data_IF_570488071993
#
_entry.id   IF_570488071993
#
_cell.length_a   1.000
_cell.length_b   1.000
_cell.length_c   1.000
_cell.angle_alpha   90.00
_cell.angle_beta   90.00
_cell.angle_gamma   90.00
#
_symmetry.space_group_name_H-M   'P 1'
#
loop_
_entity.id
_entity.type
_entity.pdbx_description
1 polymer ?
#
# COMPACT_ATOMS: atom_id res chain seq x y z
N UNK A 1 40.90 65.05 30.90
CA UNK A 1 42.28 64.69 30.82
C UNK A 1 42.94 63.73 29.65
N UNK A 2 42.76 63.79 28.60
CA UNK A 2 43.68 63.27 27.99
C UNK A 2 43.83 62.14 27.27
N UNK A 3 44.00 61.59 26.05
CA UNK A 3 44.30 61.67 24.54
C UNK A 3 43.89 60.83 23.59
N UNK A 4 43.56 60.46 22.73
CA UNK A 4 43.70 60.08 21.45
C UNK A 4 45.20 60.06 21.16
N UNK A 5 45.59 59.06 20.01
CA UNK A 5 45.52 59.28 18.50
C UNK A 5 45.52 57.32 18.04
N UNK A 6 44.43 57.17 17.17
CA UNK A 6 44.53 57.16 15.42
C UNK A 6 45.69 56.34 15.07
N UNK A 7 45.35 55.73 13.98
CA UNK A 7 45.50 55.22 12.84
C UNK A 7 45.19 53.36 12.05
N UNK A 8 44.41 53.73 11.61
CA UNK A 8 43.97 53.55 9.97
C UNK A 8 44.35 52.22 9.44
N UNK A 9 43.71 51.51 9.04
CA UNK A 9 44.06 50.55 7.23
C UNK A 9 42.63 49.80 7.55
N UNK A 10 42.34 50.10 6.06
CA UNK A 10 41.08 49.52 5.39
C UNK A 10 41.47 47.89 4.53
N UNK A 11 40.97 47.31 4.77
CA UNK A 11 41.22 46.35 3.88
C UNK A 11 40.06 45.72 3.26
N UNK A 12 39.36 46.20 2.33
CA UNK A 12 38.48 45.23 1.44
C UNK A 12 39.00 43.75 0.62
N UNK A 13 38.57 43.05 0.82
CA UNK A 13 38.69 41.68 0.64
C UNK A 13 37.22 41.22 -0.55
N UNK A 14 37.05 41.40 -1.42
CA UNK A 14 36.41 41.14 -2.53
C UNK A 14 36.91 39.48 -2.63
N UNK A 15 36.30 38.98 -2.34
CA UNK A 15 36.58 37.43 -2.49
C UNK A 15 34.95 36.88 -3.22
N UNK A 16 35.16 36.90 -4.69
CA UNK A 16 34.41 35.90 -5.41
C UNK A 16 34.81 34.91 -5.59
N UNK A 17 33.89 34.02 -5.55
CA UNK A 17 33.52 32.10 -6.13
C UNK A 17 33.95 31.19 -4.96
N UNK A 18 32.84 30.61 -4.86
CA UNK A 18 32.43 29.47 -4.17
C UNK A 18 31.06 29.42 -3.35
N UNK A 19 30.00 29.33 -4.44
CA UNK A 19 28.66 28.57 -4.13
C UNK A 19 29.12 27.06 -4.30
N UNK A 20 29.27 27.10 -2.97
CA UNK A 20 29.19 25.04 -2.18
C UNK A 20 27.40 25.02 -2.14
N UNK A 21 27.37 24.85 -3.53
CA UNK A 21 25.43 24.94 -3.84
C UNK A 21 25.14 22.91 -3.28
N UNK A 22 24.81 23.12 -2.38
CA UNK A 22 23.46 22.08 -2.07
C UNK A 22 23.25 20.77 -1.97
N UNK A 23 24.54 20.21 -1.71
CA UNK A 23 24.88 18.42 -1.85
C UNK A 23 24.54 17.93 -0.56
N UNK A 24 24.68 18.82 0.56
CA UNK A 24 24.18 18.31 1.72
C UNK A 24 22.66 18.72 2.26
N UNK A 25 22.37 19.70 1.51
CA UNK A 25 21.10 19.61 2.40
C UNK A 25 19.99 18.65 1.56
N UNK A 26 20.27 17.86 0.40
CA UNK A 26 19.41 16.68 -0.28
C UNK A 26 19.95 15.57 0.39
N UNK A 27 21.02 15.21 0.77
CA UNK A 27 21.46 13.95 1.25
C UNK A 27 21.36 14.19 3.20
N UNK A 28 20.97 15.58 3.62
CA UNK A 28 20.48 15.44 5.16
C UNK A 28 19.00 15.03 4.89
N UNK A 29 18.29 15.72 3.45
CA UNK A 29 16.74 15.36 3.75
C UNK A 29 16.31 13.88 3.34
N UNK A 30 17.25 13.00 2.61
CA UNK A 30 17.20 11.84 2.47
C UNK A 30 17.94 10.75 3.34
N UNK A 31 18.59 11.15 4.05
CA UNK A 31 19.02 10.53 5.59
C UNK A 31 17.86 10.44 6.25
N UNK A 32 17.26 11.87 6.44
CA UNK A 32 15.75 12.17 7.60
C UNK A 32 14.93 11.41 6.88
N UNK A 33 14.40 11.18 5.91
CA UNK A 33 13.56 10.00 5.01
C UNK A 33 14.12 8.59 5.64
N UNK A 34 15.20 8.20 5.21
CA UNK A 34 15.69 6.95 5.67
C UNK A 34 14.90 6.48 7.13
N UNK A 35 15.06 7.72 7.58
CA UNK A 35 15.58 7.61 9.64
C UNK A 35 13.74 7.31 9.54
N UNK A 36 12.75 8.05 9.25
CA UNK A 36 11.08 8.03 8.77
C UNK A 36 10.84 6.42 8.30
N UNK A 37 11.87 6.04 7.25
CA UNK A 37 11.24 5.18 6.37
C UNK A 37 11.15 3.52 7.18
N UNK A 38 9.99 3.22 7.32
CA UNK A 38 9.59 1.69 8.25
C UNK A 38 9.91 0.91 7.00
N UNK A 39 10.78 -0.25 7.75
CA UNK A 39 10.79 -1.77 6.85
C UNK A 39 9.47 -2.16 6.83
N UNK A 40 9.25 -2.89 5.92
CA UNK A 40 8.00 -3.58 5.36
C UNK A 40 7.98 -4.78 5.03
N UNK A 41 7.69 -5.77 5.64
CA UNK A 41 6.98 -7.37 5.24
C UNK A 41 6.12 -7.07 4.62
N UNK A 42 5.70 -7.96 3.74
CA UNK A 42 4.51 -8.49 3.81
C UNK A 42 4.36 -10.03 3.88
N UNK A 43 3.76 -10.88 4.62
CA UNK A 43 3.25 -12.36 4.54
C UNK A 43 2.05 -12.92 3.99
N UNK A 44 1.96 -13.75 3.52
CA UNK A 44 0.71 -14.51 2.84
C UNK A 44 0.33 -16.00 3.41
N UNK A 45 -1.10 -15.93 3.34
CA UNK A 45 -1.56 -17.57 3.98
C UNK A 45 -2.80 -18.01 3.15
N UNK A 46 -3.14 -18.26 4.70
CA UNK A 46 -4.54 -19.11 5.03
C UNK A 46 -5.07 -18.71 6.18
N UNK A 47 -5.82 -18.83 6.57
CA UNK A 47 -6.01 -18.71 8.22
C UNK A 47 -8.09 -19.46 7.70
N UNK A 48 -8.09 -20.28 9.08
CA UNK A 48 -9.54 -20.92 9.22
C UNK A 48 -10.11 -20.32 10.26
N UNK A 49 -11.26 -19.96 9.97
CA UNK A 49 -12.01 -19.05 10.95
C UNK A 49 -13.54 -20.14 11.53
N UNK A 50 -13.68 -20.50 12.75
CA UNK A 50 -15.04 -21.35 13.12
C UNK A 50 -16.20 -20.62 13.45
N UNK A 51 -17.12 -21.56 13.40
CA UNK A 51 -18.57 -20.97 13.49
C UNK A 51 -18.66 -19.50 14.57
N UNK A 52 -18.07 -19.58 15.52
CA UNK A 52 -17.64 -18.23 16.53
C UNK A 52 -17.47 -17.82 16.36
N UNK A 53 -16.40 -17.38 15.15
CA UNK A 53 -15.60 -16.07 14.72
C UNK A 53 -13.87 -16.41 15.70
N UNK A 54 -13.92 -17.35 16.54
CA UNK A 54 -12.68 -17.89 16.53
C UNK A 54 -11.33 -18.28 15.56
N UNK A 55 -10.42 -17.96 15.62
CA UNK A 55 -9.06 -18.77 14.57
C UNK A 55 -9.42 -20.02 14.59
N UNK A 56 -9.65 -20.87 14.05
CA UNK A 56 -8.77 -22.23 14.37
C UNK A 56 -7.92 -22.91 13.75
N UNK A 57 -7.27 -21.92 12.33
CA UNK A 57 -6.27 -22.54 11.61
C UNK A 57 -5.69 -21.16 10.98
N UNK A 58 -4.27 -21.04 10.80
CA UNK A 58 -3.09 -20.41 10.68
C UNK A 58 -2.02 -21.31 9.71
N UNK A 59 -2.05 -20.56 8.74
CA UNK A 59 -0.80 -21.34 7.49
C UNK A 59 -0.36 -20.27 7.08
N UNK A 60 1.08 -19.74 7.14
CA UNK A 60 1.86 -19.15 6.61
C UNK A 60 2.34 -19.99 5.43
N UNK A 61 2.38 -19.24 4.13
CA UNK A 61 3.20 -19.43 3.12
C UNK A 61 5.10 -19.60 3.26
N UNK A 62 5.79 -20.02 2.37
CA UNK A 62 7.11 -20.20 2.57
C UNK A 62 7.81 -20.08 3.72
N UNK A 63 7.18 -21.03 4.79
CA UNK A 63 7.38 -20.36 6.16
C UNK A 63 8.92 -20.52 6.53
N UNK A 64 9.41 -21.49 5.78
CA UNK A 64 11.21 -21.93 5.92
C UNK A 64 11.66 -20.91 5.60
N UNK A 65 11.35 -19.74 4.85
CA UNK A 65 11.78 -18.55 4.52
C UNK A 65 11.61 -17.25 5.39
N UNK A 66 10.60 -17.67 6.23
CA UNK A 66 10.63 -16.62 6.94
C UNK A 66 11.22 -16.78 8.70
N UNK A 67 11.51 -15.28 9.42
CA UNK A 67 12.41 -15.60 10.37
C UNK A 67 11.65 -16.20 11.83
N UNK A 68 11.90 -17.33 12.47
CA UNK A 68 11.14 -17.98 13.37
C UNK A 68 10.74 -17.13 14.52
N UNK A 69 11.12 -15.79 15.36
CA UNK A 69 10.97 -15.02 15.63
C UNK A 69 9.75 -14.03 15.17
N UNK A 70 9.50 -14.01 13.97
CA UNK A 70 8.57 -13.19 12.95
C UNK A 70 7.49 -14.01 12.44
N UNK A 71 7.74 -15.22 12.55
CA UNK A 71 6.36 -16.23 12.27
C UNK A 71 6.11 -16.62 13.70
N UNK A 72 6.49 -16.92 14.53
CA UNK A 72 5.82 -17.28 16.04
C UNK A 72 4.90 -15.57 16.73
N UNK A 73 5.73 -14.38 16.14
CA UNK A 73 4.96 -13.26 16.40
C UNK A 73 4.04 -13.13 15.64
N UNK A 74 3.96 -13.20 14.34
CA UNK A 74 2.37 -13.58 13.77
C UNK A 74 1.49 -14.55 14.27
N UNK A 75 2.15 -15.78 14.58
CA UNK A 75 1.10 -17.07 14.91
C UNK A 75 0.57 -16.43 15.72
N UNK A 76 1.58 -16.19 17.07
CA UNK A 76 0.78 -15.68 18.35
C UNK A 76 -0.18 -14.88 18.34
N UNK A 77 0.18 -13.39 17.78
CA UNK A 77 -0.92 -12.71 17.55
C UNK A 77 -2.28 -12.70 17.04
N UNK A 78 -1.71 -13.63 15.72
CA UNK A 78 -3.99 -14.16 14.86
C UNK A 78 -3.99 -14.95 15.32
N UNK A 79 -3.75 -15.73 16.33
CA UNK A 79 -4.34 -17.05 17.45
C UNK A 79 -5.23 -16.26 18.09
N UNK A 80 -5.16 -15.02 18.46
CA UNK A 80 -6.19 -14.20 19.41
C UNK A 80 -6.99 -13.20 18.81
N UNK A 81 -7.07 -13.45 18.08
CA UNK A 81 -8.14 -12.83 16.97
C UNK A 81 -9.57 -13.22 17.13
N UNK A 82 -10.72 -12.34 17.10
CA UNK A 82 -11.66 -12.84 16.96
C UNK A 82 -12.61 -11.81 15.63
N UNK A 83 -13.33 -12.57 15.01
CA UNK A 83 -14.42 -12.38 13.59
C UNK A 83 -15.44 -12.41 14.00
N UNK A 84 -16.07 -11.50 13.30
CA UNK A 84 -17.59 -11.46 12.74
C UNK A 84 -18.09 -12.90 12.85
N UNK A 85 -18.83 -13.28 13.09
CA UNK A 85 -18.95 -14.97 12.76
C UNK A 85 -20.08 -15.06 11.78
N UNK A 86 -19.66 -15.60 10.37
CA UNK A 86 -19.61 -15.49 9.02
C UNK A 86 -21.47 -16.61 8.99
N UNK A 87 -22.49 -15.60 8.37
CA UNK A 87 -23.90 -16.72 8.40
C UNK A 87 -24.17 -16.64 6.86
N UNK A 88 -24.38 -18.24 7.11
CA UNK A 88 -24.92 -18.84 5.76
C UNK A 88 -26.37 -18.86 6.07
N UNK A 89 -27.73 -18.55 5.48
CA UNK A 89 -28.79 -18.57 5.82
C UNK A 89 -29.38 -18.44 7.13
N UNK A 90 -28.56 -17.40 7.99
CA UNK A 90 -28.62 -16.81 9.10
C UNK A 90 -27.64 -17.63 10.23
N UNK A 91 -27.34 -18.80 9.86
CA UNK A 91 -26.29 -19.82 10.59
C UNK A 91 -25.22 -19.60 10.74
N UNK A 92 -24.42 -19.39 11.93
CA UNK A 92 -22.40 -19.54 11.62
C UNK A 92 -22.25 -20.17 11.27
N UNK A 93 -21.07 -20.41 10.15
CA UNK A 93 -20.47 -21.47 9.68
C UNK A 93 -19.25 -21.04 10.01
N UNK A 94 -18.11 -22.00 9.69
CA UNK A 94 -16.88 -21.77 9.58
C UNK A 94 -16.50 -21.68 8.20
N UNK A 95 -15.46 -20.96 8.20
CA UNK A 95 -14.52 -20.04 6.80
C UNK A 95 -13.25 -19.76 6.99
N UNK A 96 -12.83 -20.84 5.44
CA UNK A 96 -11.90 -20.41 5.17
C UNK A 96 -11.27 -19.47 3.95
N UNK A 97 -10.37 -18.70 4.31
CA UNK A 97 -10.05 -17.73 3.81
C UNK A 97 -8.60 -17.59 3.35
N UNK A 98 -7.98 -16.50 2.21
CA UNK A 98 -6.35 -16.54 2.15
C UNK A 98 -6.33 -15.42 3.45
N UNK A 99 -5.35 -15.11 4.27
CA UNK A 99 -4.45 -14.25 4.84
C UNK A 99 -3.06 -13.21 3.83
N UNK A 100 -3.10 -11.85 4.00
CA UNK A 100 -2.42 -11.06 3.86
C UNK A 100 -1.81 -9.93 4.88
N UNK A 101 -1.05 -10.12 5.55
CA UNK A 101 -0.44 -9.20 6.57
C UNK A 101 0.76 -8.39 6.04
N UNK A 102 0.05 -6.89 6.51
CA UNK A 102 1.11 -6.10 6.95
C UNK A 102 2.80 -6.07 8.13
N UNK A 103 3.37 -6.28 8.19
CA UNK A 103 4.51 -5.80 9.29
C UNK A 103 5.14 -4.57 9.11
N UNK A 104 5.20 -4.19 10.21
CA UNK A 104 6.29 -2.74 10.43
C UNK A 104 7.32 -2.99 11.46
N UNK A 105 8.63 -2.97 11.09
CA UNK A 105 9.56 -2.70 11.43
C UNK A 105 10.35 -1.86 12.12
N UNK A 106 10.51 -0.84 13.00
CA UNK A 106 11.06 0.02 13.48
C UNK A 106 12.51 -0.46 14.43
N UNK A 107 13.63 0.43 14.20
CA UNK A 107 15.01 0.20 15.03
C UNK A 107 14.77 0.86 16.05
N UNK A 108 14.70 0.20 16.73
CA UNK A 108 14.84 0.77 18.71
C UNK A 108 15.82 0.99 18.89
N UNK A 109 16.42 1.91 19.93
CA UNK A 109 17.39 2.75 19.97
C UNK A 109 18.66 2.02 20.77
N UNK A 110 18.60 0.32 21.35
CA UNK A 110 18.87 -0.73 21.79
C UNK A 110 19.53 -1.32 21.06
N UNK A 111 19.03 -0.81 19.46
CA UNK A 111 19.48 -2.58 18.53
C UNK A 111 18.31 -3.60 18.23
N UNK A 112 17.17 -3.12 19.49
CA UNK A 112 16.47 -4.28 18.90
C UNK A 112 15.42 -3.80 17.57
N UNK A 113 14.41 -4.53 17.14
CA UNK A 113 13.51 -4.24 16.26
C UNK A 113 11.88 -3.94 16.78
N UNK A 114 11.62 -2.86 16.80
CA UNK A 114 9.96 -3.33 17.26
C UNK A 114 8.71 -3.23 15.94
N UNK A 115 8.21 -4.30 15.86
CA UNK A 115 7.77 -5.13 14.69
C UNK A 115 6.03 -4.41 15.30
N UNK A 116 5.36 -4.37 14.41
CA UNK A 116 3.85 -4.19 14.80
C UNK A 116 3.42 -4.70 13.41
N UNK A 117 2.29 -5.62 13.57
CA UNK A 117 1.11 -5.27 12.41
C UNK A 117 -0.07 -4.18 12.27
N UNK A 118 0.24 -3.59 10.88
CA UNK A 118 -0.44 -2.63 10.59
C UNK A 118 -1.53 -2.36 9.35
N UNK A 119 -1.52 -3.73 8.31
CA UNK A 119 -2.50 -3.96 8.15
C UNK A 119 -3.03 -5.32 7.95
N UNK A 120 -4.51 -5.76 7.63
CA UNK A 120 -4.77 -7.35 6.94
C UNK A 120 -5.74 -7.31 5.67
N UNK A 121 -5.78 -8.18 5.58
CA UNK A 121 -6.37 -8.03 3.99
C UNK A 121 -7.26 -10.12 3.46
N UNK A 122 -8.05 -10.27 3.66
CA UNK A 122 -8.58 -11.41 3.68
C UNK A 122 -9.51 -11.51 1.99
N UNK A 123 -9.50 -10.75 0.77
CA UNK A 123 -10.11 -10.51 -0.12
C UNK A 123 -9.83 -11.65 -1.03
N UNK A 124 -10.61 -12.13 -1.68
CA UNK A 124 -10.36 -13.15 -2.56
C UNK A 124 -10.57 -12.59 -3.59
N UNK A 125 -9.96 -13.02 -4.82
CA UNK A 125 -10.70 -11.97 -6.17
C UNK A 125 -11.06 -13.45 -7.17
N UNK A 126 -12.72 -13.46 -7.39
CA UNK A 126 -12.76 -14.61 -8.25
C UNK A 126 -13.38 -14.04 -9.67
N UNK A 127 -13.09 -13.90 -10.60
CA UNK A 127 -12.79 -13.22 -12.40
C UNK A 127 -14.50 -13.99 -12.56
N UNK A 128 -15.05 -15.16 -11.79
CA UNK A 128 -16.23 -15.62 -12.50
C UNK A 128 -17.51 -15.44 -11.51
N UNK A 129 -17.55 -14.39 -10.77
CA UNK A 129 -17.92 -14.10 -9.67
C UNK A 129 -19.21 -13.47 -10.30
N UNK A 130 -20.69 -13.55 -9.67
CA UNK A 130 -21.96 -13.01 -10.28
C UNK A 130 -22.61 -12.19 -9.60
N UNK A 131 -22.25 -11.94 -7.88
CA UNK A 131 -22.36 -10.85 -6.66
C UNK A 131 -21.61 -10.00 -6.88
N UNK A 132 -20.58 -9.90 -7.20
CA UNK A 132 -19.59 -8.74 -7.67
C UNK A 132 -19.39 -8.40 -9.15
N UNK A 133 -18.72 -7.39 -9.13
CA UNK A 133 -18.11 -6.62 -10.14
C UNK A 133 -16.91 -7.38 -10.67
N UNK A 134 -16.36 -7.83 -11.93
CA UNK A 134 -15.35 -8.84 -12.15
C UNK A 134 -14.31 -7.72 -13.47
N UNK A 135 -13.31 -8.12 -13.86
CA UNK A 135 -12.59 -7.60 -14.91
C UNK A 135 -13.75 -8.07 -16.01
N UNK A 136 -13.33 -7.70 -17.09
CA UNK A 136 -14.26 -7.61 -18.67
C UNK A 136 -12.55 -7.61 -19.46
N UNK A 137 -12.07 -5.91 -19.76
CA UNK A 137 -11.18 -5.74 -20.78
C UNK A 137 -10.21 -4.79 -19.70
N UNK A 138 -9.38 -5.59 -18.92
CA UNK A 138 -8.57 -4.74 -17.79
C UNK A 138 -7.28 -4.53 -18.43
N UNK A 139 -6.40 -3.88 -19.73
CA UNK A 139 -5.19 -3.67 -20.21
C UNK A 139 -4.43 -3.66 -19.19
N UNK A 140 -3.20 -3.90 -18.60
CA UNK A 140 -2.32 -3.13 -17.71
C UNK A 140 -1.29 -2.04 -18.24
N UNK A 141 -1.80 -1.18 -17.29
CA UNK A 141 -0.92 0.06 -17.63
C UNK A 141 0.45 -0.04 -17.90
N UNK A 142 0.82 0.61 -18.96
CA UNK A 142 2.44 0.64 -19.45
C UNK A 142 3.46 1.21 -18.68
N UNK A 143 4.41 0.98 -18.28
CA UNK A 143 5.30 1.58 -17.44
C UNK A 143 5.97 3.02 -17.76
N UNK A 144 5.75 4.04 -17.24
CA UNK A 144 5.65 5.27 -17.80
C UNK A 144 7.26 5.78 -18.18
N UNK A 145 8.16 5.72 -19.57
CA UNK A 145 9.22 6.56 -19.31
C UNK A 145 10.12 6.98 -18.42
N UNK A 146 9.86 8.25 -18.47
CA UNK A 146 9.84 8.98 -17.01
C UNK A 146 10.11 8.27 -15.75
N UNK A 147 9.55 7.93 -15.18
CA UNK A 147 9.11 7.11 -13.87
C UNK A 147 10.49 5.64 -14.31
N UNK A 148 10.46 5.19 -15.48
CA UNK A 148 11.54 3.79 -15.16
C UNK A 148 12.63 5.14 -15.14
N UNK A 149 13.15 5.81 -15.86
CA UNK A 149 14.72 6.23 -16.06
C UNK A 149 15.11 6.81 -14.89
N UNK A 150 13.63 6.90 -13.77
CA UNK A 150 14.20 7.71 -12.40
C UNK A 150 14.10 6.34 -11.56
N UNK A 151 13.88 5.55 -11.76
CA UNK A 151 13.94 4.28 -10.57
C UNK A 151 12.76 4.28 -9.83
N UNK A 152 11.51 4.59 -10.11
CA UNK A 152 10.05 4.94 -9.66
C UNK A 152 9.42 3.69 -9.75
N UNK A 153 9.43 2.87 -8.44
CA UNK A 153 8.41 1.87 -8.21
C UNK A 153 7.51 2.35 -7.51
N UNK A 154 6.47 1.40 -7.06
CA UNK A 154 5.48 1.42 -6.12
C UNK A 154 4.21 1.06 -6.79
N UNK A 155 3.26 0.67 -5.38
CA UNK A 155 2.29 0.30 -5.48
C UNK A 155 0.45 1.65 -5.73
N UNK A 156 0.41 1.47 -6.86
CA UNK A 156 -0.94 2.43 -7.15
C UNK A 156 -2.29 1.74 -6.59
N UNK A 157 -2.94 2.44 -5.53
CA UNK A 157 -4.28 1.98 -5.32
C UNK A 157 -5.33 2.43 -6.41
N UNK A 158 -5.90 2.14 -7.18
CA UNK A 158 -7.08 2.67 -7.43
C UNK A 158 -8.37 2.51 -7.11
N UNK A 159 -9.15 3.84 -7.10
CA UNK A 159 -10.76 4.28 -7.19
C UNK A 159 -11.43 4.03 -8.52
N UNK A 160 -12.47 3.18 -9.00
CA UNK A 160 -13.05 3.23 -10.13
C UNK A 160 -14.62 2.84 -9.67
N UNK A 161 -15.34 4.25 -10.49
CA UNK A 161 -16.56 4.31 -10.57
C UNK A 161 -17.15 3.85 -11.55
N UNK A 162 -17.51 2.53 -11.63
CA UNK A 162 -18.28 1.31 -12.47
C UNK A 162 -19.63 1.88 -12.80
N UNK A 163 -20.34 2.24 -13.63
CA UNK A 163 -21.66 2.12 -14.63
C UNK A 163 -22.06 0.74 -15.07
N UNK A 164 -23.58 0.66 -14.86
CA UNK A 164 -24.20 0.15 -15.06
C UNK A 164 -24.38 -1.22 -16.46
N UNK A 165 -23.70 -0.55 -17.30
CA UNK A 165 -22.91 -1.10 -18.70
C UNK A 165 -21.64 -1.36 -18.35
N UNK A 166 -20.89 -1.19 -17.57
CA UNK A 166 -19.50 -1.57 -17.03
C UNK A 166 -18.26 -1.03 -17.50
N UNK A 167 -18.88 0.08 -17.78
CA UNK A 167 -18.11 1.18 -18.16
C UNK A 167 -17.60 2.45 -17.33
N UNK A 168 -16.27 2.67 -17.46
CA UNK A 168 -15.60 3.70 -15.97
C UNK A 168 -16.31 4.86 -16.31
N UNK A 169 -16.96 5.62 -15.47
CA UNK A 169 -17.59 6.51 -15.07
C UNK A 169 -16.14 7.70 -14.92
N UNK A 170 -16.01 7.24 -13.50
CA UNK A 170 -14.69 7.87 -12.97
C UNK A 170 -13.33 7.07 -12.42
N UNK A 171 -12.08 7.71 -12.06
CA UNK A 171 -11.52 6.96 -10.97
C UNK A 171 -10.25 8.43 -10.84
N UNK A 172 -9.57 7.26 -9.64
CA UNK A 172 -8.61 8.35 -8.76
C UNK A 172 -7.81 7.44 -8.57
N UNK A 173 -6.48 7.39 -8.06
CA UNK A 173 -5.75 7.11 -7.63
C UNK A 173 -5.95 7.34 -6.11
N UNK A 174 -6.53 6.46 -5.28
CA UNK A 174 -6.88 6.52 -3.95
C UNK A 174 -5.28 6.47 -3.03
N UNK A 175 -4.39 5.91 -3.62
CA UNK A 175 -3.13 6.25 -2.92
C UNK A 175 -2.00 5.64 -3.86
N UNK A 176 -0.59 6.15 -3.94
CA UNK A 176 0.56 5.53 -4.15
C UNK A 176 1.13 5.40 -2.97
N UNK A 177 1.82 3.81 -3.00
CA UNK A 177 2.97 3.35 -1.98
C UNK A 177 3.99 3.63 -3.31
N UNK A 178 4.69 3.95 -2.50
CA UNK A 178 6.43 3.58 -2.90
C UNK A 178 7.10 2.75 -1.81
N UNK A 179 8.05 2.13 -3.21
CA UNK A 179 8.75 1.09 -2.51
C UNK A 179 10.46 1.25 -2.98
N UNK A 180 10.58 2.78 -3.00
CA UNK A 180 11.73 3.56 -2.83
C UNK A 180 11.79 4.81 -1.93
N UNK A 181 13.39 4.87 -1.42
CA UNK A 181 13.15 6.06 -0.45
C UNK A 181 14.31 7.11 -1.15
N UNK A 182 13.18 8.15 -1.26
CA UNK A 182 14.16 9.49 -1.69
C UNK A 182 13.29 10.89 -1.21
N UNK A 183 14.60 12.06 -1.87
CA UNK A 183 13.24 13.18 -0.87
C UNK A 183 11.81 13.28 -1.76
N UNK A 184 11.12 13.73 -0.56
CA UNK A 184 9.85 14.16 -0.49
C UNK A 184 9.31 14.90 -1.82
N UNK A 185 10.10 16.29 -2.33
CA UNK A 185 9.19 16.33 -3.39
C UNK A 185 9.57 15.24 -4.78
N UNK A 186 10.98 14.67 -5.03
CA UNK A 186 10.95 13.37 -5.66
C UNK A 186 10.24 12.45 -5.38
N UNK A 187 9.76 11.88 -4.35
CA UNK A 187 8.77 10.96 -4.42
C UNK A 187 7.36 11.36 -4.40
N UNK A 188 7.31 12.54 -4.73
CA UNK A 188 5.87 13.13 -4.84
C UNK A 188 5.64 13.09 -6.40
N UNK A 189 6.70 13.28 -7.25
CA UNK A 189 6.97 13.65 -8.56
C UNK A 189 6.70 12.02 -9.79
N UNK A 190 7.28 10.97 -8.49
CA UNK A 190 7.27 9.60 -8.68
C UNK A 190 5.74 9.09 -8.48
N UNK A 191 5.24 9.73 -7.37
CA UNK A 191 3.63 9.25 -7.08
C UNK A 191 2.79 10.02 -8.61
N UNK A 192 3.27 11.13 -8.45
CA UNK A 192 2.26 11.47 -10.12
C UNK A 192 2.18 11.16 -11.06
N UNK A 193 3.54 10.60 -11.65
CA UNK A 193 3.85 10.02 -13.11
C UNK A 193 3.34 8.16 -12.86
N UNK A 194 3.57 7.30 -11.84
CA UNK A 194 2.77 6.62 -11.60
C UNK A 194 0.94 6.57 -11.70
N UNK A 195 0.56 7.55 -10.93
CA UNK A 195 -0.80 7.62 -10.57
C UNK A 195 -1.43 7.91 -11.89
N UNK A 196 -0.66 8.75 -12.94
CA UNK A 196 -1.36 9.88 -13.82
C UNK A 196 -1.38 7.93 -15.22
N UNK A 197 -0.12 7.48 -15.24
CA UNK A 197 -0.32 6.39 -16.27
C UNK A 197 -1.37 5.54 -15.78
N UNK A 198 -1.90 4.98 -14.20
CA UNK A 198 -2.75 4.01 -13.71
C UNK A 198 -4.06 4.78 -14.40
N UNK A 199 -4.50 6.06 -13.87
CA UNK A 199 -5.69 6.57 -14.22
C UNK A 199 -5.85 6.60 -15.90
N UNK A 200 -4.85 6.97 -17.18
CA UNK A 200 -4.97 7.09 -18.16
C UNK A 200 -5.53 5.94 -18.64
N UNK A 201 -4.89 4.61 -18.26
CA UNK A 201 -5.29 3.47 -18.71
C UNK A 201 -6.64 3.02 -18.19
N UNK A 202 -6.59 3.48 -16.84
CA UNK A 202 -7.91 2.46 -16.40
C UNK A 202 -9.28 3.38 -16.77
N UNK A 203 -9.12 4.61 -17.36
CA UNK A 203 -10.60 5.03 -18.08
C UNK A 203 -11.20 4.53 -19.09
N UNK A 204 -10.61 3.43 -19.90
CA UNK A 204 -10.25 2.82 -20.89
C UNK A 204 -10.83 1.32 -20.67
N UNK A 205 -10.67 0.81 -19.40
CA UNK A 205 -11.01 -0.55 -18.76
C UNK A 205 -12.90 -0.85 -18.84
N UNK A 206 -12.92 -1.93 -19.11
CA UNK A 206 -14.57 -2.01 -18.83
C UNK A 206 -14.50 -3.46 -18.15
N UNK A 207 -15.90 -4.03 -17.19
CA UNK A 207 -16.07 -4.48 -16.52
C UNK A 207 -17.31 -5.33 -16.56
N UNK A 208 -17.75 -6.42 -15.49
CA UNK A 208 -18.50 -6.76 -16.00
C UNK A 208 -19.58 -6.56 -14.44
N UNK A 209 -20.63 -6.05 -14.83
CA UNK A 209 -21.23 -5.69 -13.57
C UNK A 209 -21.61 -7.39 -12.70
N UNK A 210 -22.22 -7.09 -11.76
CA UNK A 210 -23.10 -8.14 -10.66
C UNK A 210 -24.33 -8.52 -11.39
N UNK A 211 -24.86 -9.86 -11.74
CA UNK A 211 -26.07 -10.35 -12.45
C UNK A 211 -26.59 -11.11 -11.15
N UNK A 212 -26.14 -11.27 -9.77
CA UNK A 212 -26.79 -11.38 -9.04
C UNK A 212 -26.33 -10.49 -7.32
N UNK A 213 -26.49 -10.98 -6.30
CA UNK A 213 -26.81 -10.70 -5.06
C UNK A 213 -26.95 -9.80 -5.01
N UNK A 214 -26.84 -8.97 -3.58
CA UNK A 214 -27.87 -7.45 -3.09
C UNK A 214 -27.12 -6.48 -3.85
N UNK A 215 -25.94 -6.37 -4.52
CA UNK A 215 -25.19 -5.20 -5.51
C UNK A 215 -25.87 -4.92 -6.46
N UNK A 216 -26.45 -5.95 -7.15
CA UNK A 216 -27.08 -6.01 -8.80
C UNK A 216 -27.88 -4.80 -8.98
N UNK A 217 -28.40 -4.33 -8.11
CA UNK A 217 -29.22 -2.85 -8.67
C UNK A 217 -28.89 -1.96 -7.97
N UNK A 218 -27.80 -1.90 -7.90
CA UNK A 218 -26.97 -0.39 -7.64
C UNK A 218 -26.91 0.40 -8.93
N UNK A 219 -27.19 1.76 -8.96
CA UNK A 219 -26.86 2.60 -10.49
C UNK A 219 -25.47 2.56 -10.31
N UNK A 220 -24.57 2.40 -9.53
CA UNK A 220 -22.82 2.40 -10.18
C UNK A 220 -22.15 1.61 -8.74
N UNK A 221 -21.04 1.01 -9.03
CA UNK A 221 -20.43 0.27 -8.24
C UNK A 221 -19.28 0.75 -7.93
N UNK A 222 -18.17 1.15 -6.48
CA UNK A 222 -17.04 1.09 -6.31
C UNK A 222 -15.94 0.35 -6.19
N UNK A 223 -15.25 -0.04 -6.91
CA UNK A 223 -14.25 -1.32 -7.09
C UNK A 223 -12.59 -0.29 -7.10
N UNK A 224 -11.87 -1.04 -5.93
CA UNK A 224 -10.19 -1.11 -6.08
C UNK A 224 -9.86 -1.92 -6.56
N UNK A 225 -8.65 -0.97 -7.98
CA UNK A 225 -7.85 -2.18 -8.77
C UNK A 225 -6.38 -1.46 -8.32
N UNK A 226 -5.89 -2.47 -7.36
CA UNK A 226 -3.95 -2.11 -7.51
C UNK A 226 -3.36 -2.52 -8.61
N UNK A 227 -2.65 -1.74 -8.83
CA UNK A 227 -1.51 -1.37 -10.05
C UNK A 227 -0.20 -1.45 -9.49
N UNK A 228 0.55 -2.59 -10.01
CA UNK A 228 1.83 -2.57 -9.39
C UNK A 228 3.32 -2.14 -10.41
N UNK A 229 4.23 -1.53 -10.27
CA UNK A 229 4.90 -1.15 -11.01
C UNK A 229 6.22 -1.41 -10.44
N UNK A 230 6.99 -2.53 -10.99
CA UNK A 230 8.32 -2.73 -9.92
C UNK A 230 9.24 -3.17 -11.24
N UNK A 231 10.11 -2.46 -11.33
CA UNK A 231 11.67 -2.65 -11.79
C UNK A 231 11.85 -3.89 -11.60
N UNK A 232 11.88 -5.69 -12.34
CA UNK A 232 12.37 -6.30 -12.78
C UNK A 232 13.40 -5.97 -13.43
N UNK A 233 14.46 -6.65 -12.75
CA UNK A 233 15.58 -6.03 -13.13
C UNK A 233 16.25 -7.14 -13.75
N UNK A 234 16.13 -7.40 -15.47
CA UNK A 234 16.76 -8.25 -16.54
C UNK A 234 17.93 -7.44 -16.80
N UNK A 235 18.81 -7.11 -15.81
CA UNK A 235 20.15 -6.24 -15.50
C UNK A 235 20.72 -6.21 -14.54
N UNK A 236 19.91 -5.95 -13.58
CA UNK A 236 20.85 -6.12 -11.95
C UNK A 236 21.13 -7.52 -11.50
N UNK A 237 22.34 -7.40 -11.21
CA UNK A 237 22.81 -8.82 -9.97
C UNK A 237 21.85 -9.24 -8.57
N UNK A 238 21.04 -8.52 -8.45
CA UNK A 238 19.78 -8.60 -7.48
C UNK A 238 18.25 -8.78 -7.82
N UNK A 239 18.53 -9.92 -7.17
CA UNK A 239 16.98 -10.91 -7.10
C UNK A 239 15.53 -9.96 -6.77
N UNK A 240 14.58 -10.34 -7.56
CA UNK A 240 13.93 -9.68 -7.06
C UNK A 240 13.47 -10.11 -5.43
N UNK A 241 12.63 -9.00 -4.09
CA UNK A 241 12.95 -9.30 -3.19
C UNK A 241 12.96 -10.50 -2.44
N UNK A 242 13.65 -11.68 -1.95
CA UNK A 242 12.91 -12.69 -1.29
C UNK A 242 11.67 -12.68 -0.42
N UNK A 243 10.94 -13.83 -0.42
CA UNK A 243 9.84 -13.66 0.11
C UNK A 243 10.04 -13.56 1.94
N UNK A 244 9.73 -12.87 2.58
CA UNK A 244 9.89 -12.82 4.08
C UNK A 244 11.33 -12.22 4.26
N UNK A 245 11.27 -11.10 3.18
CA UNK A 245 12.25 -9.97 3.76
C UNK A 245 11.69 -8.85 3.96
N UNK A 246 12.53 -7.82 4.71
CA UNK A 246 12.51 -6.19 4.60
C UNK A 246 12.45 -5.81 3.66
N UNK A 247 11.92 -4.58 3.37
CA UNK A 247 11.74 -3.74 2.29
C UNK A 247 11.06 -2.24 2.53
N UNK A 248 11.71 -1.24 1.54
CA UNK A 248 11.30 0.09 1.98
C UNK A 248 9.88 0.15 1.79
N UNK A 249 9.27 0.70 2.64
CA UNK A 249 7.71 0.76 2.09
C UNK A 249 7.56 2.83 2.34
N UNK A 250 7.08 3.47 1.84
CA UNK A 250 6.48 4.85 1.77
C UNK A 250 5.16 4.91 1.48
N UNK A 251 4.04 5.27 2.28
CA UNK A 251 2.32 5.42 2.18
C UNK A 251 2.39 6.59 1.89
N UNK A 252 1.89 6.92 0.42
CA UNK A 252 1.17 8.35 -0.02
C UNK A 252 -0.14 8.45 0.69
N UNK A 253 0.24 9.87 0.30
CA UNK A 253 -1.09 10.31 1.14
C UNK A 253 -2.45 10.05 0.73
N UNK A 254 -3.56 9.46 1.20
CA UNK A 254 -4.61 9.05 0.73
C UNK A 254 -5.90 10.14 -0.03
N UNK A 255 -6.20 9.98 -1.01
CA UNK A 255 -6.99 11.06 -1.38
C UNK A 255 -8.50 10.48 -1.52
N UNK A 256 -9.21 11.04 -1.12
CA UNK A 256 -10.87 10.67 -0.90
C UNK A 256 -11.62 10.78 -2.89
N UNK A 257 -12.14 9.70 -3.10
CA UNK A 257 -13.21 9.93 -4.27
C UNK A 257 -14.24 10.92 -3.96
N UNK A 258 -13.94 12.13 -4.87
CA UNK A 258 -15.46 12.91 -5.16
C UNK A 258 -16.88 12.14 -5.27
N UNK A 259 -17.22 11.06 -5.56
CA UNK A 259 -18.57 10.80 -5.53
C UNK A 259 -18.78 9.86 -4.13
N UNK A 260 -17.86 9.63 -3.18
CA UNK A 260 -18.16 8.78 -1.88
C UNK A 260 -18.43 10.18 -1.06
N UNK A 261 -19.26 9.87 -0.18
CA UNK A 261 -19.43 10.56 1.15
C UNK A 261 -18.76 10.24 2.30
N UNK A 262 -18.40 9.01 2.28
CA UNK A 262 -18.06 8.06 3.85
C UNK A 262 -16.29 8.48 3.48
N UNK A 263 -15.91 8.25 4.70
CA UNK A 263 -14.92 8.32 5.03
C UNK A 263 -13.89 7.35 5.34
N UNK A 264 -13.57 6.48 4.06
CA UNK A 264 -13.19 5.47 3.85
C UNK A 264 -11.70 4.92 4.57
N UNK A 265 -11.59 5.90 4.86
CA UNK A 265 -9.89 6.19 5.84
C UNK A 265 -9.59 4.87 6.81
N UNK A 266 -10.80 4.33 6.90
CA UNK A 266 -10.75 3.56 8.07
C UNK A 266 -10.02 2.06 7.24
N UNK A 267 -10.25 1.80 6.01
CA UNK A 267 -9.43 0.51 5.62
C UNK A 267 -8.51 0.41 5.75
N UNK A 268 -8.16 0.15 7.15
CA UNK A 268 -6.57 -1.03 7.07
C UNK A 268 -6.75 -2.59 6.45
N UNK A 269 -5.95 -2.27 5.45
CA UNK A 269 -5.38 -3.63 4.24
C UNK A 269 -5.52 -3.41 2.80
N UNK A 270 -6.19 -1.67 2.51
CA UNK A 270 -6.19 -1.90 1.07
C UNK A 270 -4.98 -2.38 0.06
N UNK A 271 -3.82 -1.53 1.01
CA UNK A 271 -2.93 -1.98 0.38
C UNK A 271 -1.75 -2.98 -0.03
N UNK A 272 -2.46 -4.26 0.57
CA UNK A 272 -2.10 -5.84 0.18
C UNK A 272 -3.19 -6.24 -0.54
N UNK A 273 -4.20 -5.71 -1.27
CA UNK A 273 -4.93 -6.11 -2.40
C UNK A 273 -4.08 -6.31 -3.34
N UNK A 274 -3.58 -8.15 -3.87
CA UNK A 274 -3.15 -8.37 -4.79
C UNK A 274 -3.47 -7.82 -6.63
N UNK A 275 -2.49 -7.33 -6.99
CA UNK A 275 -2.37 -6.62 -8.32
C UNK A 275 -3.36 -7.45 -9.19
N UNK A 276 -4.10 -7.11 -10.28
CA UNK A 276 -4.94 -7.75 -11.22
C UNK A 276 -6.13 -7.87 -10.66
N UNK A 277 -6.21 -7.92 -9.69
CA UNK A 277 -7.90 -8.00 -8.96
C UNK A 277 -8.99 -7.15 -8.87
N UNK A 278 -10.15 -7.01 -8.96
CA UNK A 278 -11.03 -6.22 -8.59
C UNK A 278 -11.78 -6.20 -7.67
N UNK A 279 -12.00 -5.54 -6.68
CA UNK A 279 -11.97 -5.63 -4.82
C UNK A 279 -13.39 -4.36 -4.95
N UNK A 280 -14.00 -4.88 -4.09
CA UNK A 280 -15.80 -4.17 -4.14
C UNK A 280 -15.40 -3.53 -3.00
N UNK A 281 -15.68 -2.21 -2.97
CA UNK A 281 -15.31 -1.56 -1.54
C UNK A 281 -16.39 -1.17 -0.83
N UNK A 282 -17.84 -1.54 -1.25
CA UNK A 282 -19.47 -0.71 -0.76
C UNK A 282 -19.98 -2.56 -0.19
N UNK A 283 -19.41 -4.05 -0.43
CA UNK A 283 -19.97 -5.28 -0.78
C UNK A 283 -21.21 -5.11 0.02
N UNK A 284 -21.93 -5.69 0.06
CA UNK A 284 -23.30 -6.57 0.85
C UNK A 284 -22.33 -7.78 1.15
N UNK A 285 -21.70 -8.56 0.82
CA UNK A 285 -21.02 -9.56 0.70
C UNK A 285 -19.73 -9.55 1.04
N UNK A 286 -18.81 -8.55 2.42
CA UNK A 286 -17.94 -8.28 3.00
C UNK A 286 -17.36 -9.68 3.24
N UNK A 287 -16.37 -10.30 2.92
CA UNK A 287 -15.29 -11.41 3.36
C UNK A 287 -15.52 -11.14 4.89
N UNK A 288 -14.26 -12.16 5.27
CA UNK A 288 -14.26 -12.34 7.03
C UNK A 288 -13.87 -10.53 7.46
N UNK A 289 -14.74 -10.42 8.24
CA UNK A 289 -14.37 -8.98 9.24
C UNK A 289 -13.66 -9.26 10.53
N UNK A 290 -12.62 -8.93 10.77
CA UNK A 290 -11.75 -8.52 12.07
C UNK A 290 -12.90 -7.97 12.75
N UNK A 291 -12.98 -8.08 14.56
CA UNK A 291 -13.75 -7.62 15.33
C UNK A 291 -12.28 -6.98 16.37
N UNK A 292 -11.06 -7.52 16.10
CA UNK A 292 -10.25 -7.38 17.05
C UNK A 292 -9.20 -6.21 15.93
N UNK A 293 -8.81 -5.27 17.01
CA UNK A 293 -8.31 -4.28 16.27
C UNK A 293 -6.86 -4.29 16.50
N UNK A 294 -5.87 -3.43 15.60
CA UNK A 294 -4.75 -3.85 15.06
C UNK A 294 -3.53 -2.91 15.69
N UNK A 295 -4.54 -1.21 15.83
CA UNK A 295 -3.50 -0.76 16.74
C UNK A 295 -2.89 -1.06 18.08
N UNK A 296 -3.84 -1.97 18.84
CA UNK A 296 -2.83 -2.35 20.21
C UNK A 296 -1.91 -3.92 19.99
N UNK A 297 -1.34 -4.06 19.00
CA UNK A 297 -0.56 -5.51 19.12
C UNK A 297 0.57 -5.21 18.33
#
# INVERSE_FOLDING_TARGET
MMRSPLFLAFALAIGSAGALLSTDAAAQSTRAVRATAEASMVLTGNIDVAADGAVSGLVLDQQASIAPAIAAFVDGTIRRWQFEPTLVDGKPVAKHAPLRVRLLGRPGADGSTEVRMTSVDFSEYDDKATDAVTGNQMRPPRYPEAAFRVGAQGEVMLLVKVERDGAVADVIAEQVNMGVVAPEHAMQKMRDMLAKASISEARKWTFTPPTSGGDKGLAFWTVRVPVTFALNDKGSKQPPTPYGRWQAYIPGPRQQAPWRTTDDAAQVGTDLLPAGGVYMVDSATRGLRLLTPLAEQ
#
